data_IF_110838419017
#
_entry.id   IF_110838419017
#
_cell.length_a   1.000
_cell.length_b   1.000
_cell.length_c   1.000
_cell.angle_alpha   90.00
_cell.angle_beta   90.00
_cell.angle_gamma   90.00
#
_symmetry.space_group_name_H-M   'P 1'
#
loop_
_entity.id
_entity.type
_entity.pdbx_description
1 polymer ?
#
# COMPACT_ATOMS: atom_id res chain seq x y z
N UNK A 1 16.81 4.10 -18.63
CA UNK A 1 16.12 4.16 -17.61
C UNK A 1 15.90 6.09 -17.19
N UNK A 2 16.82 6.65 -18.62
CA UNK A 2 16.52 8.14 -18.89
C UNK A 2 15.80 8.55 -19.41
N UNK A 3 14.36 7.90 -20.72
CA UNK A 3 14.00 8.36 -21.52
C UNK A 3 12.54 8.91 -21.05
N UNK A 4 11.98 8.03 -19.59
CA UNK A 4 11.38 8.34 -18.59
C UNK A 4 11.14 9.11 -17.64
N UNK A 5 12.60 9.30 -17.45
CA UNK A 5 12.67 10.70 -16.70
C UNK A 5 12.94 12.01 -17.12
N UNK A 6 13.60 11.95 -18.50
CA UNK A 6 13.45 13.29 -19.43
C UNK A 6 11.99 13.09 -19.68
N UNK A 7 11.04 12.62 -20.29
CA UNK A 7 9.76 12.95 -20.32
C UNK A 7 9.39 13.43 -18.76
N UNK A 8 9.45 12.81 -17.86
CA UNK A 8 8.84 13.37 -16.67
C UNK A 8 9.82 14.99 -16.29
N UNK A 9 10.56 15.04 -16.03
CA UNK A 9 11.65 16.56 -16.22
C UNK A 9 10.70 17.42 -17.51
N UNK A 10 10.50 16.96 -18.11
CA UNK A 10 10.12 17.81 -19.57
C UNK A 10 8.66 18.06 -19.37
N UNK A 11 7.65 17.30 -18.56
CA UNK A 11 6.29 17.44 -18.26
C UNK A 11 6.73 18.16 -17.10
N UNK A 12 7.19 18.21 -16.28
CA UNK A 12 7.33 19.34 -14.65
C UNK A 12 7.49 20.51 -14.77
N UNK A 13 8.20 20.78 -16.03
CA UNK A 13 9.04 22.22 -16.23
C UNK A 13 7.54 23.24 -16.66
N UNK A 14 6.39 23.08 -17.28
CA UNK A 14 5.18 23.85 -17.14
C UNK A 14 4.32 23.53 -15.86
N UNK A 15 4.47 22.66 -15.32
CA UNK A 15 3.65 22.61 -14.01
C UNK A 15 3.59 23.37 -12.70
N UNK A 16 2.19 24.42 -12.39
CA UNK A 16 2.36 25.31 -11.65
C UNK A 16 2.57 24.90 -10.10
N UNK A 17 3.79 25.31 -9.54
CA UNK A 17 3.83 25.50 -7.96
C UNK A 17 2.78 24.75 -6.86
N UNK A 18 2.87 24.07 -6.22
CA UNK A 18 2.06 23.74 -5.28
C UNK A 18 1.16 24.99 -4.23
N UNK A 19 -0.05 24.54 -4.60
CA UNK A 19 -0.51 26.03 -3.81
C UNK A 19 -0.10 25.84 -2.11
N UNK A 20 -0.33 25.27 -1.47
CA UNK A 20 0.37 24.26 -0.01
C UNK A 20 1.54 25.11 0.40
N UNK A 21 2.75 24.77 -0.67
CA UNK A 21 4.20 25.69 -1.07
C UNK A 21 4.26 27.47 -0.81
N UNK A 22 3.24 27.71 -1.41
CA UNK A 22 3.32 28.80 -1.93
C UNK A 22 2.59 29.75 -0.42
N UNK A 23 1.35 28.87 0.01
CA UNK A 23 1.11 29.42 1.00
C UNK A 23 2.33 29.24 2.50
N UNK A 24 2.77 28.16 2.49
CA UNK A 24 4.03 27.76 3.15
C UNK A 24 5.66 29.30 3.11
N UNK A 25 5.25 29.33 1.87
CA UNK A 25 6.76 30.91 1.44
C UNK A 25 5.59 32.08 1.97
N UNK A 26 4.87 32.23 2.58
CA UNK A 26 3.57 33.12 2.20
C UNK A 26 3.43 34.28 1.32
N UNK A 27 3.15 33.61 0.01
CA UNK A 27 3.23 33.45 -1.19
C UNK A 27 1.29 33.96 -1.67
N UNK A 28 0.61 34.37 -0.43
CA UNK A 28 -0.59 33.16 -0.59
C UNK A 28 -1.58 34.22 -2.02
N UNK A 29 -1.11 35.56 -2.41
CA UNK A 29 -1.73 36.05 -3.59
C UNK A 29 -1.56 35.33 -5.12
N UNK A 30 -0.03 34.32 -5.15
CA UNK A 30 0.09 33.32 -5.86
C UNK A 30 -0.61 32.00 -6.13
N UNK A 31 -0.70 31.52 -4.76
CA UNK A 31 -1.25 30.55 -4.22
C UNK A 31 -2.79 30.45 -4.65
N UNK A 32 -3.51 31.67 -4.63
CA UNK A 32 -5.02 32.35 -4.93
C UNK A 32 -5.42 31.85 -6.25
N UNK A 33 -4.32 32.91 -7.29
CA UNK A 33 -4.42 32.33 -8.69
C UNK A 33 -3.70 31.07 -9.56
N UNK A 34 -3.33 30.23 -8.66
CA UNK A 34 -2.98 28.90 -9.32
C UNK A 34 -4.45 28.51 -8.92
N UNK A 35 -5.16 28.06 -7.77
CA UNK A 35 -5.94 27.47 -7.20
C UNK A 35 -7.41 27.60 -7.86
N UNK A 36 -7.34 29.08 -8.16
CA UNK A 36 -8.70 29.56 -9.25
C UNK A 36 -8.59 28.87 -10.49
N UNK A 37 -7.61 28.60 -11.01
CA UNK A 37 -6.98 28.12 -12.20
C UNK A 37 -7.70 26.71 -12.74
N UNK A 38 -7.10 26.06 -11.12
CA UNK A 38 -7.57 24.81 -11.16
C UNK A 38 -8.65 24.15 -10.56
N UNK A 39 -9.35 24.67 -9.96
CA UNK A 39 -10.40 24.38 -9.33
C UNK A 39 -11.78 25.04 -10.70
N UNK A 40 -11.65 25.80 -11.32
CA UNK A 40 -12.74 26.64 -12.02
C UNK A 40 -13.10 27.72 -11.18
N UNK A 41 -14.10 28.45 -11.76
CA UNK A 41 -14.38 30.09 -11.21
C UNK A 41 -15.93 29.73 -10.15
N UNK A 42 -16.25 28.46 -9.88
CA UNK A 42 -17.30 28.25 -9.11
C UNK A 42 -17.04 27.72 -7.55
N UNK A 43 -15.48 27.64 -7.68
CA UNK A 43 -14.70 27.21 -6.15
C UNK A 43 -14.64 28.77 -5.37
N UNK A 44 -14.82 28.05 -4.08
CA UNK A 44 -14.73 29.03 -2.89
C UNK A 44 -13.08 28.92 -2.91
N UNK A 45 -12.14 29.64 -3.70
CA UNK A 45 -10.74 29.53 -3.12
C UNK A 45 -10.13 30.27 -2.21
N UNK A 46 -11.01 31.33 -1.55
CA UNK A 46 -10.32 32.14 -0.63
C UNK A 46 -10.51 30.98 0.56
N UNK A 47 -11.58 30.21 0.81
CA UNK A 47 -12.03 29.40 1.94
C UNK A 47 -10.53 28.29 1.64
N UNK A 48 -10.46 27.44 0.45
CA UNK A 48 -9.25 26.63 0.61
C UNK A 48 -7.70 26.81 0.89
N UNK A 49 -7.76 28.42 0.20
CA UNK A 49 -6.47 28.99 0.91
C UNK A 49 -6.36 29.20 2.52
N UNK A 50 -7.67 29.53 3.04
CA UNK A 50 -7.74 29.89 4.36
C UNK A 50 -7.08 28.77 5.32
N UNK A 51 -8.25 27.43 5.10
CA UNK A 51 -8.11 26.03 5.54
C UNK A 51 -6.38 25.52 5.59
N UNK A 52 -6.01 26.06 4.10
CA UNK A 52 -4.57 25.60 3.96
C UNK A 52 -3.83 26.65 4.89
N UNK A 53 -3.59 27.49 4.77
CA UNK A 53 -3.11 28.22 6.19
C UNK A 53 -3.28 27.97 7.66
N UNK A 54 -4.10 27.61 8.01
CA UNK A 54 -4.14 27.32 9.03
C UNK A 54 -3.47 25.86 9.44
N UNK A 55 -3.50 24.99 8.43
CA UNK A 55 -2.75 23.79 8.75
C UNK A 55 -1.52 23.59 8.58
N UNK A 56 -0.85 24.93 7.77
CA UNK A 56 0.69 25.22 7.73
C UNK A 56 1.02 25.75 9.12
N UNK A 57 0.03 26.33 9.79
CA UNK A 57 -0.22 26.85 11.39
C UNK A 57 -0.36 25.42 11.96
N UNK A 58 -0.74 24.73 12.02
CA UNK A 58 -0.33 23.81 12.59
C UNK A 58 0.74 22.89 12.58
N UNK A 59 0.86 22.86 11.00
CA UNK A 59 2.18 22.22 10.82
C UNK A 59 3.76 22.95 11.06
N UNK A 60 3.61 24.30 11.35
CA UNK A 60 4.32 24.91 11.94
C UNK A 60 4.60 24.41 13.74
N UNK A 61 3.76 24.32 14.36
CA UNK A 61 3.67 23.27 15.67
C UNK A 61 4.31 21.87 15.38
N UNK A 62 4.51 21.45 14.12
CA UNK A 62 4.88 20.05 14.30
C UNK A 62 6.33 20.37 15.01
N UNK A 63 6.43 18.42 15.59
CA UNK A 63 8.00 18.77 16.13
C UNK A 63 9.02 18.58 15.18
N UNK A 64 10.26 19.85 15.87
CA UNK A 64 11.12 20.37 15.03
C UNK A 64 12.15 19.71 15.74
N UNK A 65 13.41 18.91 15.33
CA UNK A 65 14.61 17.92 15.60
C UNK A 65 13.73 16.84 15.63
N UNK A 66 14.72 15.78 15.76
CA UNK A 66 14.82 14.62 15.66
C UNK A 66 14.04 13.74 16.99
N UNK A 67 14.77 14.52 18.24
CA UNK A 67 13.87 13.98 19.38
C UNK A 67 12.37 14.19 19.71
N UNK A 68 12.62 15.42 19.08
CA UNK A 68 10.80 15.51 19.26
C UNK A 68 9.74 15.00 18.24
N UNK A 69 9.97 15.07 17.24
CA UNK A 69 9.50 14.01 16.39
C UNK A 69 9.00 12.57 17.17
N UNK A 70 10.30 11.73 17.39
CA UNK A 70 10.10 10.71 17.98
C UNK A 70 9.57 10.95 19.28
N UNK A 71 9.54 11.57 20.16
CA UNK A 71 8.75 11.89 21.16
C UNK A 71 7.10 11.82 20.62
N UNK A 72 7.07 13.07 19.48
CA UNK A 72 5.51 13.15 19.52
C UNK A 72 4.74 11.62 18.43
N UNK A 73 5.85 10.98 17.69
CA UNK A 73 5.37 9.53 16.81
C UNK A 73 5.33 8.40 18.31
N UNK A 74 5.44 8.70 19.35
CA UNK A 74 5.41 8.00 20.66
C UNK A 74 4.40 8.50 21.70
N UNK A 75 3.61 9.51 20.48
CA UNK A 75 2.29 9.88 21.55
C UNK A 75 1.17 8.97 21.76
N UNK A 76 0.46 8.47 22.97
CA UNK A 76 -0.57 7.74 23.33
C UNK A 76 -1.53 7.46 22.19
N UNK A 77 -1.86 9.09 21.93
CA UNK A 77 -2.91 9.51 20.96
C UNK A 77 -2.41 9.30 19.06
N UNK A 78 -1.16 8.93 18.49
CA UNK A 78 -0.53 8.56 17.26
C UNK A 78 -0.31 7.09 17.54
N UNK A 79 -0.25 6.36 18.55
CA UNK A 79 0.08 5.06 18.42
C UNK A 79 -0.40 3.92 17.67
N UNK A 80 -2.06 4.32 17.69
CA UNK A 80 -2.49 3.34 17.21
C UNK A 80 -2.86 3.99 15.12
N UNK A 81 -2.48 4.92 15.24
CA UNK A 81 -2.78 4.80 13.19
C UNK A 81 -0.99 4.73 13.16
N UNK A 82 -0.01 5.30 13.92
CA UNK A 82 1.24 4.64 13.77
C UNK A 82 1.43 3.18 13.00
N UNK A 83 0.71 1.77 14.05
CA UNK A 83 0.96 0.71 14.26
C UNK A 83 0.13 0.29 12.82
N UNK A 84 -0.76 1.14 12.48
CA UNK A 84 -2.13 0.44 11.25
C UNK A 84 -1.23 1.15 9.76
N UNK A 85 -0.40 1.89 10.09
CA UNK A 85 0.64 2.35 8.54
C UNK A 85 1.89 1.21 8.97
N UNK A 86 2.24 1.21 10.06
CA UNK A 86 3.68 0.69 9.89
C UNK A 86 3.25 -1.27 9.48
N UNK A 87 2.56 -1.58 10.68
CA UNK A 87 1.95 -2.95 10.37
C UNK A 87 1.48 -3.47 8.54
N UNK A 88 0.68 -2.27 8.11
CA UNK A 88 0.11 -2.84 6.28
C UNK A 88 1.22 -2.29 5.79
N UNK A 89 2.22 -1.72 6.07
CA UNK A 89 3.89 -1.39 5.34
C UNK A 89 4.33 -2.83 5.01
N UNK A 90 4.71 -3.27 6.43
CA UNK A 90 5.24 -4.54 6.75
C UNK A 90 4.70 -5.66 6.74
N UNK A 91 3.24 -5.95 6.59
CA UNK A 91 2.75 -7.02 5.70
C UNK A 91 2.48 -6.83 4.49
N UNK A 92 2.63 -5.85 3.62
CA UNK A 92 2.59 -5.53 2.11
C UNK A 92 3.86 -6.85 1.84
N UNK A 93 5.07 -6.70 2.56
CA UNK A 93 6.08 -7.30 1.67
C UNK A 93 6.24 -8.11 2.07
N UNK A 94 6.12 -8.70 3.55
CA UNK A 94 5.99 -9.94 4.68
C UNK A 94 4.80 -11.38 3.47
N UNK A 95 3.89 -10.71 3.15
CA UNK A 95 3.08 -11.48 1.94
C UNK A 95 3.89 -12.27 0.76
N UNK A 96 4.73 -12.04 0.44
CA UNK A 96 5.48 -12.04 -0.23
C UNK A 96 5.41 -12.16 -1.84
N UNK A 97 4.92 -11.25 -1.87
CA UNK A 97 4.77 -10.84 -3.49
C UNK A 97 5.88 -10.22 -4.33
N UNK A 98 6.75 -9.94 -3.93
CA UNK A 98 7.83 -9.72 -4.52
C UNK A 98 8.73 -10.66 -4.70
N UNK A 99 8.58 -11.73 -3.93
CA UNK A 99 9.38 -13.12 -4.01
C UNK A 99 8.55 -14.07 -5.03
N UNK A 100 7.20 -13.44 -4.83
CA UNK A 100 6.43 -14.53 -6.02
C UNK A 100 6.33 -13.69 -7.78
N UNK A 101 6.86 -12.47 -7.55
CA UNK A 101 7.15 -11.59 -9.10
C UNK A 101 8.33 -12.27 -9.52
N UNK A 102 9.55 -11.71 -8.51
CA UNK A 102 10.85 -12.05 -9.10
C UNK A 102 11.44 -13.87 -9.11
N UNK A 103 10.75 -14.90 -8.55
CA UNK A 103 11.23 -16.23 -9.13
C UNK A 103 10.16 -16.79 -9.57
N UNK A 104 8.83 -16.29 -9.66
CA UNK A 104 7.29 -16.54 -10.85
C UNK A 104 8.20 -17.60 -12.05
N UNK A 105 9.75 -17.02 -12.71
CA UNK A 105 9.91 -17.83 -13.98
C UNK A 105 10.33 -19.13 -13.39
N UNK A 106 11.29 -18.93 -11.88
CA UNK A 106 11.90 -19.84 -11.11
C UNK A 106 10.36 -21.20 -10.80
N UNK A 107 9.49 -21.04 -10.25
CA UNK A 107 8.36 -21.63 -9.70
C UNK A 107 7.78 -21.99 -10.94
N UNK A 108 7.55 -21.98 -12.49
CA UNK A 108 7.46 -22.39 -13.35
C UNK A 108 7.81 -22.73 -14.23
N UNK A 109 9.13 -22.66 -14.19
CA UNK A 109 10.73 -24.02 -14.41
C UNK A 109 10.26 -25.10 -13.55
N UNK A 110 10.46 -24.93 -12.22
CA UNK A 110 10.02 -26.39 -11.13
C UNK A 110 8.65 -27.49 -11.53
N UNK A 111 7.34 -26.39 -11.96
CA UNK A 111 6.37 -26.58 -11.98
C UNK A 111 6.32 -27.94 -13.30
N UNK A 112 7.68 -27.49 -13.83
CA UNK A 112 7.99 -27.97 -15.35
C UNK A 112 7.78 -27.30 -16.84
N UNK A 113 7.68 -25.99 -16.80
CA UNK A 113 7.22 -25.19 -18.07
C UNK A 113 9.04 -24.81 -18.49
N UNK A 114 9.50 -24.92 -19.74
CA UNK A 114 10.68 -24.80 -20.69
C UNK A 114 10.90 -23.71 -20.29
N UNK A 115 11.83 -23.05 -20.52
CA UNK A 115 12.43 -21.71 -20.59
C UNK A 115 11.50 -20.65 -21.61
N UNK A 116 11.39 -20.69 -22.43
CA UNK A 116 10.68 -20.21 -23.59
C UNK A 116 9.20 -20.02 -22.64
N UNK A 117 8.53 -20.65 -22.22
CA UNK A 117 7.67 -20.08 -21.16
C UNK A 117 7.56 -19.25 -20.11
N UNK A 118 8.62 -19.50 -19.48
CA UNK A 118 9.18 -18.57 -18.43
C UNK A 118 8.87 -16.90 -19.22
N UNK A 119 9.41 -16.54 -20.40
CA UNK A 119 9.28 -15.05 -20.72
C UNK A 119 7.41 -14.77 -21.09
N UNK A 120 6.74 -15.32 -21.77
CA UNK A 120 5.42 -15.91 -21.41
C UNK A 120 4.94 -15.26 -20.13
N UNK A 121 5.01 -16.16 -19.24
CA UNK A 121 4.81 -15.50 -17.46
C UNK A 121 5.39 -14.21 -17.39
N UNK A 122 6.41 -13.74 -17.83
CA UNK A 122 6.68 -12.75 -17.45
C UNK A 122 5.50 -11.69 -18.01
N UNK A 123 5.20 -11.58 -19.19
CA UNK A 123 4.21 -10.89 -19.66
C UNK A 123 2.89 -11.14 -19.14
N UNK A 124 2.71 -12.69 -18.55
CA UNK A 124 1.33 -12.70 -17.91
C UNK A 124 1.50 -12.04 -16.63
N UNK A 125 2.37 -12.13 -16.17
CA UNK A 125 2.59 -11.25 -14.63
C UNK A 125 2.34 -9.93 -14.51
N UNK A 126 3.00 -9.06 -15.98
CA UNK A 126 2.74 -7.78 -16.13
C UNK A 126 1.29 -7.50 -16.20
N UNK A 127 0.73 -8.22 -16.97
CA UNK A 127 -0.74 -8.08 -17.51
C UNK A 127 -1.27 -8.49 -15.94
N UNK A 128 -1.30 -9.18 -15.34
CA UNK A 128 -1.81 -9.38 -13.92
C UNK A 128 -1.70 -8.02 -12.94
N UNK A 129 -0.54 -7.43 -12.93
CA UNK A 129 0.31 -6.39 -12.07
C UNK A 129 -0.79 -5.29 -12.64
N UNK A 130 -1.10 -5.03 -13.54
CA UNK A 130 -1.86 -3.87 -14.52
C UNK A 130 -3.35 -4.54 -14.12
N UNK A 131 -3.46 -5.39 -14.24
CA UNK A 131 -5.29 -5.62 -13.69
C UNK A 131 -5.56 -5.57 -12.46
N UNK A 132 -4.38 -5.92 -11.73
CA UNK A 132 -5.07 -6.04 -10.00
C UNK A 132 -5.06 -4.03 -9.72
N UNK A 133 -3.96 -3.47 -10.33
CA UNK A 133 -3.54 -2.26 -10.31
C UNK A 133 -4.92 -1.12 -10.56
N UNK A 134 -5.80 -1.78 -11.55
CA UNK A 134 -6.40 -0.70 -11.96
C UNK A 134 -8.00 -1.52 -11.51
N UNK A 135 -8.19 -2.35 -11.22
CA UNK A 135 -8.59 -3.14 -9.78
C UNK A 135 -8.81 -2.61 -8.72
N UNK A 136 -8.12 -2.80 -8.33
CA UNK A 136 -7.60 -1.78 -7.07
C UNK A 136 -7.89 -0.61 -6.71
N UNK A 137 -7.38 0.32 -7.92
CA UNK A 137 -7.75 1.30 -7.69
C UNK A 137 -9.09 2.08 -8.39
N UNK A 138 -9.60 1.14 -9.01
CA UNK A 138 -11.20 1.58 -9.31
C UNK A 138 -12.14 0.81 -7.88
N UNK A 139 -11.81 -0.25 -7.52
CA UNK A 139 -12.64 -0.68 -6.46
C UNK A 139 -12.46 0.12 -4.93
N UNK A 140 -11.33 0.45 -4.74
CA UNK A 140 -10.95 0.96 -3.20
C UNK A 140 -11.81 2.15 -3.31
N UNK A 141 -12.26 2.78 -3.71
CA UNK A 141 -12.88 4.03 -4.27
C UNK A 141 -14.32 3.52 -3.95
N UNK A 142 -14.82 2.39 -4.32
CA UNK A 142 -16.43 1.82 -4.16
C UNK A 142 -16.81 1.16 -2.89
N UNK A 143 -15.64 0.35 -2.67
CA UNK A 143 -15.70 -0.61 -1.63
C UNK A 143 -15.43 -0.57 -0.15
N UNK A 144 -13.86 0.76 -0.16
CA UNK A 144 -13.45 0.87 1.16
C UNK A 144 -12.40 0.10 0.99
N UNK A 145 -11.34 0.80 2.16
CA UNK A 145 -9.82 0.21 1.87
C UNK A 145 -10.26 -1.21 2.68
N UNK A 146 -10.65 -1.06 4.17
CA UNK A 146 -10.98 -2.03 5.00
C UNK A 146 -11.67 -3.28 4.77
N UNK A 147 -12.72 -2.94 4.04
CA UNK A 147 -13.58 -3.93 3.24
C UNK A 147 -12.82 -4.60 2.02
N UNK A 148 -12.13 -4.08 1.05
CA UNK A 148 -11.32 -5.14 0.34
C UNK A 148 -10.15 -5.47 0.65
N UNK A 149 -9.23 -4.92 1.96
CA UNK A 149 -8.30 -6.20 2.32
C UNK A 149 -9.10 -7.28 3.12
N UNK A 150 -10.19 -6.82 3.49
CA UNK A 150 -11.06 -8.51 4.41
C UNK A 150 -11.19 -9.08 3.11
N UNK A 151 -12.13 -8.76 2.23
CA UNK A 151 -12.42 -9.89 0.72
C UNK A 151 -11.37 -10.18 0.37
N UNK A 152 -10.42 -9.77 -0.40
CA UNK A 152 -9.41 -10.34 -0.69
C UNK A 152 -8.31 -11.23 -0.64
N UNK A 153 -7.95 -10.48 0.49
CA UNK A 153 -6.65 -11.11 1.31
C UNK A 153 -6.68 -12.81 1.65
N UNK A 154 -8.29 -12.81 1.91
CA UNK A 154 -8.14 -14.60 1.83
C UNK A 154 -8.26 -15.43 0.93
N UNK A 155 -8.35 -14.85 -0.49
CA UNK A 155 -8.51 -15.38 -1.66
C UNK A 155 -6.76 -15.45 -2.11
N UNK A 156 -6.02 -14.24 -1.52
CA UNK A 156 -4.67 -14.12 -2.08
C UNK A 156 -4.17 -15.36 -0.94
N UNK A 157 -4.45 -15.64 0.04
CA UNK A 157 -3.70 -16.31 1.13
C UNK A 157 -4.29 -17.91 0.64
N UNK A 158 -4.97 -17.71 0.48
CA UNK A 158 -6.02 -19.19 0.09
C UNK A 158 -4.86 -19.72 -1.28
N UNK A 159 -5.26 -18.97 -2.58
CA UNK A 159 -4.27 -19.36 -3.86
C UNK A 159 -2.60 -19.25 -3.42
N UNK A 160 -1.69 -18.63 -2.66
CA UNK A 160 -0.62 -19.21 -2.19
C UNK A 160 -0.52 -20.59 -1.33
N UNK A 161 -1.38 -21.23 -0.47
CA UNK A 161 -1.73 -22.26 0.19
C UNK A 161 -1.78 -23.39 -1.27
N UNK A 162 -3.03 -23.32 -2.00
CA UNK A 162 -3.17 -24.17 -3.43
C UNK A 162 -1.83 -24.50 -3.79
N UNK A 163 -1.19 -23.40 -4.52
CA UNK A 163 -0.15 -23.11 -4.86
C UNK A 163 0.75 -24.21 -4.05
N UNK A 164 1.39 -23.59 -2.47
CA UNK A 164 2.33 -24.68 -1.91
C UNK A 164 2.03 -26.31 -2.20
N UNK A 165 0.46 -26.55 -1.76
CA UNK A 165 0.36 -27.78 -1.84
C UNK A 165 0.27 -28.95 -3.35
N UNK A 166 0.09 -27.97 -4.17
CA UNK A 166 0.14 -28.18 -5.38
C UNK A 166 1.62 -28.96 -5.54
N UNK A 167 2.45 -28.31 -5.40
CA UNK A 167 3.73 -29.05 -5.02
C UNK A 167 4.57 -30.26 -4.35
N UNK A 168 3.43 -30.97 -3.83
CA UNK A 168 3.53 -31.82 -2.79
C UNK A 168 2.87 -33.07 -3.91
N UNK A 169 2.39 -32.63 -4.60
CA UNK A 169 2.02 -34.02 -5.36
C UNK A 169 2.92 -34.96 -6.51
N UNK A 170 4.18 -34.47 -6.27
CA UNK A 170 5.55 -35.60 -7.07
C UNK A 170 5.86 -34.96 -7.96
N UNK A 171 5.42 -33.33 -8.52
CA UNK A 171 5.47 -33.53 -10.13
C UNK A 171 5.31 -34.07 -11.22
N UNK A 172 4.95 -33.57 -12.28
CA UNK A 172 5.00 -33.84 -13.75
C UNK A 172 3.48 -34.18 -14.19
N UNK A 173 2.55 -34.02 -13.29
CA UNK A 173 1.01 -34.15 -13.73
C UNK A 173 0.61 -33.01 -14.78
N UNK A 174 -0.29 -32.82 -15.45
CA UNK A 174 -0.90 -31.50 -16.45
C UNK A 174 -1.54 -30.70 -15.23
N UNK A 175 -2.23 -31.11 -14.83
CA UNK A 175 -3.04 -30.54 -13.32
C UNK A 175 -2.34 -29.88 -12.60
N UNK A 176 -1.43 -30.36 -11.61
CA UNK A 176 -0.62 -29.94 -10.81
C UNK A 176 0.51 -28.43 -11.63
N UNK A 177 0.92 -28.46 -13.44
CA UNK A 177 1.37 -27.46 -13.96
C UNK A 177 0.31 -26.18 -14.07
N UNK A 178 -0.56 -26.82 -14.42
CA UNK A 178 -1.57 -25.20 -14.85
C UNK A 178 -2.59 -25.00 -13.33
N UNK A 179 -2.30 -25.68 -12.01
CA UNK A 179 -3.09 -25.28 -10.86
C UNK A 179 -2.06 -24.49 -10.26
N UNK A 180 -0.22 -24.36 -10.53
CA UNK A 180 0.42 -23.36 -9.84
C UNK A 180 0.31 -22.49 -10.76
N UNK A 181 0.00 -22.04 -11.86
CA UNK A 181 0.29 -21.09 -12.98
C UNK A 181 -1.03 -20.06 -12.63
N UNK A 182 -2.35 -21.42 -12.73
CA UNK A 182 -3.32 -20.43 -12.00
C UNK A 182 -3.20 -19.71 -10.43
N UNK A 183 -2.82 -20.76 -9.33
CA UNK A 183 -2.57 -19.86 -8.16
C UNK A 183 -1.61 -19.03 -8.10
N UNK A 184 -0.79 -18.78 -8.74
CA UNK A 184 0.28 -17.89 -8.71
C UNK A 184 -0.26 -16.03 -9.21
N UNK A 185 -1.49 -16.56 -10.42
CA UNK A 185 -2.04 -15.13 -11.12
C UNK A 185 -2.86 -14.76 -10.17
N UNK A 186 -3.50 -16.03 -9.67
CA UNK A 186 -4.84 -15.60 -8.66
C UNK A 186 -4.22 -14.81 -7.57
N UNK A 187 -3.03 -15.28 -7.00
CA UNK A 187 -2.02 -14.54 -5.48
C UNK A 187 -1.69 -13.36 -6.36
N UNK A 188 -1.47 -12.87 -7.51
CA UNK A 188 -0.45 -11.56 -7.85
C UNK A 188 -2.00 -11.12 -7.90
N UNK A 189 -3.23 -11.24 -8.57
CA UNK A 189 -4.18 -10.30 -8.79
C UNK A 189 -4.78 -10.10 -7.59
N UNK A 190 -5.14 -11.36 -6.64
CA UNK A 190 -6.22 -10.71 -5.19
C UNK A 190 -5.26 -9.70 -4.67
N UNK A 191 -4.12 -10.22 -4.09
CA UNK A 191 -3.00 -9.61 -3.39
C UNK A 191 -2.75 -7.70 -4.01
N UNK A 192 -2.69 -8.37 -5.41
CA UNK A 192 -2.13 -6.91 -5.73
C UNK A 192 -3.68 -5.91 -5.75
N UNK A 193 -4.55 -6.25 -6.31
CA UNK A 193 -6.03 -5.74 -6.13
C UNK A 193 -6.46 -5.46 -5.14
N UNK A 194 -5.79 -5.83 -3.95
CA UNK A 194 -6.22 -5.16 -2.56
C UNK A 194 -4.71 -4.68 -1.47
N UNK A 195 -3.61 -5.45 -1.18
CA UNK A 195 -2.74 -4.59 -0.06
C UNK A 195 -2.07 -3.70 -0.94
N UNK A 196 -1.55 -4.04 -2.32
CA UNK A 196 -0.38 -3.01 -2.86
C UNK A 196 -1.55 -1.77 -3.64
N UNK A 197 -2.65 -1.91 -3.31
CA UNK A 197 -3.48 -0.96 -3.42
C UNK A 197 -3.68 0.22 -2.18
N UNK A 198 -3.82 -0.84 -1.67
CA UNK A 198 -3.67 -0.03 -0.26
C UNK A 198 -3.20 0.35 0.82
N UNK A 199 -1.50 -0.33 0.33
CA UNK A 199 -0.84 0.58 1.20
C UNK A 199 -0.43 1.87 1.63
N UNK A 200 -0.47 1.86 0.28
CA UNK A 200 0.06 3.77 -0.82
C UNK A 200 -0.92 4.82 0.05
N UNK A 201 -2.09 4.30 0.45
CA UNK A 201 -3.51 4.99 0.55
C UNK A 201 -3.40 5.19 2.10
N UNK A 202 -3.54 4.42 2.73
CA UNK A 202 -3.91 3.97 4.29
C UNK A 202 -2.80 4.97 5.43
N UNK A 203 -1.37 4.99 4.86
CA UNK A 203 -0.83 5.87 5.79
C UNK A 203 -1.48 7.40 5.47
N UNK A 204 -1.08 8.20 4.21
CA UNK A 204 -1.99 9.29 4.23
C UNK A 204 -2.99 9.68 4.72
N UNK A 205 -4.04 8.46 5.01
CA UNK A 205 -5.95 8.95 5.13
C UNK A 205 -5.83 8.60 6.72
N UNK A 206 -4.91 7.81 7.27
CA UNK A 206 -5.10 7.44 9.11
C UNK A 206 -4.16 8.34 9.74
N UNK A 207 -2.89 8.67 9.69
CA UNK A 207 -1.86 9.51 10.45
C UNK A 207 -2.12 11.01 10.17
N UNK A 208 -2.21 11.32 11.18
CA UNK A 208 -2.81 12.58 11.92
C UNK A 208 -1.19 14.05 11.15
N UNK A 209 -1.98 15.22 11.02
CA UNK A 209 -1.36 16.00 10.10
C UNK A 209 -0.06 16.29 10.56
N UNK A 210 0.06 16.68 11.97
CA UNK A 210 0.86 17.08 12.57
C UNK A 210 2.21 16.27 12.67
N UNK A 211 2.12 15.05 12.22
CA UNK A 211 3.41 13.81 12.45
C UNK A 211 3.36 13.25 11.04
N UNK A 212 2.12 13.45 10.01
CA UNK A 212 1.82 13.02 8.82
C UNK A 212 3.67 12.59 8.32
N UNK A 213 4.47 13.92 7.99
CA UNK A 213 5.22 13.66 7.33
C UNK A 213 6.33 12.49 7.86
N UNK A 214 6.84 12.67 8.87
CA UNK A 214 7.63 11.89 9.46
C UNK A 214 7.18 10.32 9.87
N UNK A 215 5.83 10.71 9.86
CA UNK A 215 5.29 8.72 10.11
C UNK A 215 5.12 8.10 8.81
N UNK A 216 5.00 9.00 7.72
CA UNK A 216 4.56 8.48 6.46
C UNK A 216 6.56 8.22 5.83
N UNK A 217 7.35 8.59 6.64
CA UNK A 217 8.94 8.07 5.81
C UNK A 217 8.89 7.43 6.68
N UNK A 218 8.20 6.97 8.03
CA UNK A 218 8.94 5.83 9.09
C UNK A 218 8.17 4.33 8.26
N UNK A 219 6.81 4.54 7.70
CA UNK A 219 6.02 3.77 6.98
C UNK A 219 6.71 2.98 5.55
N UNK A 220 7.16 3.92 4.80
CA UNK A 220 7.82 4.07 3.61
C UNK A 220 9.20 3.62 4.06
N UNK A 221 9.70 3.95 4.82
CA UNK A 221 11.47 3.19 5.47
C UNK A 221 10.89 1.71 5.69
N UNK A 222 9.75 1.26 6.80
CA UNK A 222 9.39 -0.25 7.05
C UNK A 222 9.28 -0.61 5.79
N UNK A 223 8.32 -0.11 5.10
CA UNK A 223 8.17 -1.26 4.00
C UNK A 223 8.81 -1.70 2.76
N UNK A 224 10.37 -0.35 2.46
CA UNK A 224 11.56 -0.87 1.90
C UNK A 224 12.53 -1.43 2.58
N UNK A 225 12.29 -1.82 3.86
CA UNK A 225 13.12 -2.34 4.95
C UNK A 225 12.78 -4.01 4.81
N UNK A 226 11.28 -4.36 4.90
CA UNK A 226 10.93 -5.65 4.49
C UNK A 226 11.08 -6.28 2.93
N UNK A 227 10.81 -5.27 2.17
CA UNK A 227 11.17 -5.18 1.06
C UNK A 227 12.42 -6.32 0.89
N UNK A 228 13.68 -5.41 0.91
CA UNK A 228 14.96 -5.78 0.84
C UNK A 228 15.25 -6.79 2.21
N UNK A 229 14.43 -7.30 3.21
CA UNK A 229 14.49 -8.36 3.68
C UNK A 229 13.97 -9.64 3.33
N UNK A 230 12.80 -9.77 2.57
CA UNK A 230 12.26 -10.84 1.63
C UNK A 230 13.43 -10.66 0.40
N UNK A 231 13.01 -9.98 -0.09
CA UNK A 231 14.90 -10.05 -1.25
C UNK A 231 15.46 -11.07 -1.11
N UNK A 232 16.59 -10.71 0.26
CA UNK A 232 17.63 -10.89 0.04
C UNK A 232 17.44 -12.65 1.15
N UNK A 233 16.19 -13.23 1.42
CA UNK A 233 15.98 -14.03 2.53
C UNK A 233 14.92 -15.39 1.50
N UNK A 234 14.22 -14.83 0.90
CA UNK A 234 13.33 -15.44 -0.18
C UNK A 234 14.04 -17.22 -0.72
N UNK A 235 15.13 -16.78 -1.90
CA UNK A 235 15.79 -17.80 -2.27
C UNK A 235 16.18 -18.59 -1.33
N UNK A 236 16.86 -18.42 -0.09
CA UNK A 236 17.54 -18.87 1.16
C UNK A 236 16.76 -19.50 1.49
N UNK A 237 15.19 -19.33 1.52
CA UNK A 237 14.22 -19.89 2.71
C UNK A 237 14.01 -20.74 1.80
N UNK A 238 13.99 -20.95 0.12
CA UNK A 238 13.48 -22.09 -0.46
C UNK A 238 14.86 -23.39 -0.55
N UNK A 239 15.76 -22.67 -0.41
CA UNK A 239 16.88 -23.53 -0.13
C UNK A 239 17.20 -24.47 1.02
N UNK A 240 16.77 -23.96 1.97
CA UNK A 240 16.79 -24.27 3.75
C UNK A 240 16.13 -25.11 3.92
N UNK A 241 14.13 -24.42 3.41
CA UNK A 241 13.20 -25.00 4.15
C UNK A 241 12.33 -25.91 2.72
N UNK A 242 13.29 -25.73 1.86
CA UNK A 242 12.29 -25.99 0.37
C UNK A 242 10.83 -25.05 0.17
N UNK A 243 10.49 -25.62 -1.36
CA UNK A 243 9.86 -24.49 -2.01
C UNK A 243 8.21 -24.76 -0.90
N UNK A 244 7.80 -25.95 -0.60
CA UNK A 244 6.50 -25.63 -0.28
C UNK A 244 6.48 -25.25 1.01
N UNK A 245 7.11 -25.66 2.38
CA UNK A 245 7.64 -24.89 3.24
C UNK A 245 7.36 -23.64 3.30
N UNK A 246 7.80 -22.90 2.50
CA UNK A 246 8.41 -21.56 2.16
C UNK A 246 7.53 -20.96 1.70
N UNK A 247 6.38 -21.68 0.31
CA UNK A 247 5.08 -20.72 0.31
C UNK A 247 3.81 -21.18 1.69
N UNK A 248 4.12 -22.13 2.01
CA UNK A 248 2.81 -22.05 3.03
C UNK A 248 3.47 -21.25 4.70
N UNK A 249 4.54 -20.99 4.43
CA UNK A 249 4.88 -20.05 5.51
C UNK A 249 4.29 -18.69 4.63
N UNK A 250 4.48 -17.79 3.66
CA UNK A 250 3.82 -16.82 3.09
C UNK A 250 2.31 -16.94 2.94
N UNK A 251 1.74 -18.09 3.05
CA UNK A 251 0.03 -18.49 3.49
C UNK A 251 -0.26 -18.09 4.63
N UNK A 252 0.49 -18.56 5.50
CA UNK A 252 0.45 -18.26 7.03
C UNK A 252 0.44 -16.63 7.43
N UNK A 253 1.39 -16.15 6.28
CA UNK A 253 1.60 -14.79 6.86
C UNK A 253 0.30 -14.08 6.37
N UNK A 254 -0.22 -14.34 5.16
CA UNK A 254 -1.23 -13.68 4.58
C UNK A 254 -2.56 -13.97 5.79
N UNK A 255 -2.86 -14.93 6.33
CA UNK A 255 -3.30 -15.14 7.35
C UNK A 255 -3.50 -14.37 8.51
N UNK A 256 -2.44 -14.40 9.01
CA UNK A 256 -1.92 -13.15 10.13
C UNK A 256 -1.96 -11.63 9.52
N UNK A 257 -1.85 -11.75 8.74
CA UNK A 257 -2.12 -10.39 7.84
C UNK A 257 -3.74 -9.99 7.82
N UNK A 258 -4.40 -10.96 7.50
CA UNK A 258 -6.00 -10.85 7.30
C UNK A 258 -6.89 -10.37 9.28
N UNK A 259 -5.87 -11.20 9.54
CA UNK A 259 -6.32 -10.92 11.22
C UNK A 259 -5.72 -9.83 12.21
N UNK A 260 -4.38 -8.93 11.57
CA UNK A 260 -4.31 -7.85 11.51
C UNK A 260 -5.34 -6.55 11.31
N UNK A 261 -5.35 -6.98 9.92
CA UNK A 261 -6.51 -6.00 8.94
C UNK A 261 -8.20 -5.90 9.89
N UNK A 262 -8.50 -7.21 10.30
CA UNK A 262 -9.77 -7.88 11.22
C UNK A 262 -9.76 -6.67 12.23
N UNK A 263 -8.27 -6.28 13.23
CA UNK A 263 -8.55 -5.94 14.09
C UNK A 263 -7.71 -4.94 14.47
N UNK A 264 -7.50 -4.51 13.51
CA UNK A 264 -6.46 -2.92 13.82
C UNK A 264 -6.88 -1.45 13.08
N UNK A 265 -7.09 -2.40 11.58
CA UNK A 265 -7.35 -1.71 10.53
C UNK A 265 -8.66 -0.76 10.58
N UNK A 266 -8.84 0.71 10.81
CA UNK A 266 -10.02 0.99 10.95
C UNK A 266 -11.00 1.67 9.09
N UNK A 267 -11.67 1.32 9.16
CA UNK A 267 -12.32 2.37 7.13
C UNK A 267 -12.05 3.25 7.85
N UNK A 268 -11.50 3.84 6.39
CA UNK A 268 -10.94 5.20 5.97
C UNK A 268 -11.86 6.18 4.99
N UNK A 269 -12.93 5.31 4.12
CA UNK A 269 -14.21 5.69 3.66
C UNK A 269 -15.03 6.68 3.85
N UNK A 270 -15.02 7.58 3.30
CA UNK A 270 -15.94 8.91 3.48
C UNK A 270 -16.11 9.34 4.82
N UNK A 271 -14.55 9.62 5.42
CA UNK A 271 -14.67 9.66 6.36
C UNK A 271 -13.26 11.07 6.16
N UNK A 272 -13.16 12.50 6.55
CA UNK A 272 -12.51 13.62 6.59
C UNK A 272 -11.63 13.60 7.43
N UNK A 273 -10.19 14.13 6.93
CA UNK A 273 -9.14 13.56 8.24
C UNK A 273 -8.89 14.08 9.36
N UNK A 274 -9.57 15.00 9.63
CA UNK A 274 -10.26 15.97 10.74
C UNK A 274 -11.23 14.72 11.51
N UNK A 275 -12.00 14.15 10.98
CA UNK A 275 -13.07 12.95 11.82
C UNK A 275 -12.28 11.87 11.92
N UNK A 276 -10.96 11.74 11.34
CA UNK A 276 -10.05 10.39 12.09
C UNK A 276 -9.09 10.45 13.14
N UNK A 277 -8.64 12.29 12.77
CA UNK A 277 -7.83 12.75 14.26
C UNK A 277 -8.40 13.10 15.12
N UNK A 278 -9.98 13.26 15.56
CA UNK A 278 -10.31 13.82 16.22
C UNK A 278 -11.08 12.06 17.12
N UNK A 279 -11.18 11.15 16.16
CA UNK A 279 -11.15 9.78 16.53
C UNK A 279 -10.06 9.20 17.06
N UNK A 280 -8.81 9.27 16.86
CA UNK A 280 -7.41 9.51 17.07
C UNK A 280 -7.57 10.00 18.77
N UNK A 281 -8.06 11.03 19.01
CA UNK A 281 -7.85 11.93 20.44
C UNK A 281 -8.69 11.62 21.10
N UNK A 282 -9.97 11.20 20.86
CA UNK A 282 -10.79 10.45 22.07
C UNK A 282 -10.83 8.72 22.24
N UNK A 283 -9.57 8.43 21.50
CA UNK A 283 -9.01 6.80 21.48
C UNK A 283 -10.25 5.85 20.73
N UNK A 284 -10.67 6.52 19.95
CA UNK A 284 -11.64 5.88 19.08
C UNK A 284 -11.32 5.75 17.68
N UNK A 285 -10.14 4.55 17.52
CA UNK A 285 -9.90 4.58 16.66
C UNK A 285 -10.76 3.82 14.99
N UNK A 286 -11.22 2.59 16.04
CA UNK A 286 -12.79 2.16 15.30
C UNK A 286 -14.19 3.06 15.34
N UNK A 287 -13.79 3.59 14.42
CA UNK A 287 -15.80 4.52 14.26
C UNK A 287 -16.36 3.15 13.56
N UNK A 288 -17.59 3.07 14.15
CA UNK A 288 -18.56 1.70 13.32
C UNK A 288 -19.10 2.81 12.39
N UNK A 289 -19.16 2.51 11.25
CA UNK A 289 -19.56 3.63 10.14
C UNK A 289 -21.34 3.62 10.66
N UNK A 290 -22.01 3.98 11.80
CA UNK A 290 -23.18 4.80 11.66
C UNK A 290 -23.60 5.92 12.56
N UNK A 291 -23.18 6.55 11.01
CA UNK A 291 -23.67 7.71 11.45
C UNK A 291 -25.34 7.88 10.90
N UNK A 292 -26.54 8.08 11.48
CA UNK A 292 -27.90 7.71 11.88
C UNK A 292 -28.21 8.74 10.36
N UNK A 293 -28.58 8.35 9.36
CA UNK A 293 -29.11 9.47 8.20
C UNK A 293 -29.82 11.10 8.93
#
# INVERSE_FOLDING_TARGET
AALPALVLMAGMLPLPESPRWLVERGRHGVAERELSRLRGPEHDVAAEVEEITSLCREGDRAPRGLRATLRALRSPWVRPALLVALGIAAFSQLTGINAMVYYAPTLLSEAGFGDSVALLAGVGIGLMLVLAGVTGAVSVDRVGRRRLLLWLLPASGAAMAVMGVAFLSGGGSAVQRWTVVGALFAYIFFNGASMQAVVWLIAPEVLPLAVRGPATSTATATLWGFDLLIAVTALTSVQVFGLTPTLLCYAAMNGLCWVFVLRRVPETRGRTLEDIEQGLRAGVMRGNARQPR
#
